data_IF_322331529384
#
_entry.id   IF_322331529384
#
_cell.length_a   1.000
_cell.length_b   1.000
_cell.length_c   1.000
_cell.angle_alpha   90.00
_cell.angle_beta   90.00
_cell.angle_gamma   90.00
#
_symmetry.space_group_name_H-M   'P 1'
#
loop_
_entity.id
_entity.type
_entity.pdbx_description
1 polymer ?
#
# COMPACT_ATOMS: atom_id res chain seq x y z
N UNK A 1 -1.91 -49.83 -77.14
CA UNK A 1 -1.33 -49.04 -76.36
C UNK A 1 -1.14 -49.52 -74.45
N UNK A 2 -0.78 -50.28 -74.56
CA UNK A 2 -0.62 -50.86 -72.64
C UNK A 2 -0.09 -49.78 -71.99
N UNK A 3 -1.11 -49.95 -70.74
CA UNK A 3 -0.34 -49.17 -69.85
C UNK A 3 -0.59 -49.87 -68.54
N UNK A 4 0.94 -50.00 -68.19
CA UNK A 4 1.34 -51.21 -67.38
C UNK A 4 0.44 -50.55 -65.64
N UNK A 5 0.04 -51.63 -65.32
CA UNK A 5 -0.42 -51.39 -64.07
C UNK A 5 0.57 -51.41 -63.33
N UNK A 6 0.99 -50.56 -61.81
CA UNK A 6 1.88 -50.81 -60.91
C UNK A 6 1.86 -51.58 -60.15
N UNK A 7 2.95 -52.64 -60.25
CA UNK A 7 2.81 -53.84 -59.23
C UNK A 7 2.48 -53.14 -57.97
N UNK A 8 1.58 -53.68 -57.07
CA UNK A 8 1.33 -54.12 -55.93
C UNK A 8 2.72 -54.85 -54.85
N UNK A 9 3.93 -53.79 -54.71
CA UNK A 9 4.36 -54.30 -53.67
C UNK A 9 3.40 -54.56 -52.40
N UNK A 10 3.50 -55.62 -52.31
CA UNK A 10 2.67 -56.25 -50.54
C UNK A 10 4.14 -55.96 -49.66
N UNK A 11 4.04 -55.21 -48.58
CA UNK A 11 4.82 -55.24 -47.38
C UNK A 11 5.13 -56.56 -46.89
N UNK A 12 6.74 -56.48 -46.30
CA UNK A 12 6.68 -57.74 -45.79
C UNK A 12 5.78 -58.81 -45.00
N UNK A 13 5.88 -60.06 -44.91
CA UNK A 13 5.04 -60.29 -43.76
C UNK A 13 5.94 -60.11 -42.18
N UNK A 14 4.86 -58.97 -42.04
CA UNK A 14 5.37 -58.65 -40.51
C UNK A 14 4.69 -59.68 -39.56
N UNK A 15 5.47 -60.55 -39.28
CA UNK A 15 5.47 -61.85 -38.49
C UNK A 15 4.47 -62.08 -37.46
N UNK A 16 3.65 -62.98 -37.09
CA UNK A 16 2.91 -63.31 -36.12
C UNK A 16 3.23 -62.93 -35.31
N UNK A 17 4.47 -62.24 -34.57
CA UNK A 17 4.67 -61.85 -33.98
C UNK A 17 4.91 -60.31 -33.40
N UNK A 18 5.02 -59.72 -34.24
CA UNK A 18 4.44 -57.99 -34.47
C UNK A 18 3.26 -57.62 -34.44
N UNK A 19 2.40 -58.77 -35.17
CA UNK A 19 0.94 -58.83 -34.60
C UNK A 19 0.43 -59.43 -32.99
N UNK A 20 1.07 -60.04 -33.16
CA UNK A 20 0.82 -60.81 -31.47
C UNK A 20 1.01 -59.77 -30.73
N UNK A 21 2.31 -59.47 -30.72
CA UNK A 21 2.48 -57.62 -29.63
C UNK A 21 2.07 -56.28 -30.00
N UNK A 22 1.26 -56.25 -30.75
CA UNK A 22 0.56 -54.89 -31.53
C UNK A 22 -1.12 -55.13 -30.75
N UNK A 23 -1.53 -56.40 -30.98
CA UNK A 23 -2.86 -56.52 -30.94
C UNK A 23 -2.89 -56.01 -29.85
N UNK A 24 -2.50 -56.62 -28.36
CA UNK A 24 -2.82 -56.17 -27.22
C UNK A 24 -2.81 -55.37 -26.86
N UNK A 25 -1.75 -54.43 -26.99
CA UNK A 25 -1.12 -53.29 -26.94
C UNK A 25 -1.83 -52.04 -27.35
N UNK A 26 -2.49 -52.36 -29.00
CA UNK A 26 -3.36 -51.50 -29.78
C UNK A 26 -5.28 -51.57 -28.75
N UNK A 27 -5.31 -52.77 -28.51
CA UNK A 27 -6.65 -53.08 -27.32
C UNK A 27 -6.77 -52.60 -26.29
N UNK A 28 -5.18 -52.28 -25.99
CA UNK A 28 -5.21 -51.53 -24.52
C UNK A 28 -4.91 -49.72 -24.70
N UNK A 29 -4.98 -49.34 -25.68
CA UNK A 29 -5.05 -47.95 -26.18
C UNK A 29 -6.50 -47.63 -26.63
N UNK A 30 -7.24 -48.61 -26.91
CA UNK A 30 -8.40 -48.16 -27.30
C UNK A 30 -9.12 -48.61 -26.48
N UNK A 31 -9.37 -49.35 -25.71
CA UNK A 31 -10.14 -49.09 -24.21
C UNK A 31 -9.22 -48.03 -23.32
N UNK A 32 -8.27 -47.94 -23.25
CA UNK A 32 -8.13 -47.14 -22.63
C UNK A 32 -7.96 -45.52 -22.76
N UNK A 33 -7.29 -44.98 -23.66
CA UNK A 33 -7.56 -44.14 -24.45
C UNK A 33 -8.78 -43.14 -25.16
N UNK A 34 -9.27 -44.19 -25.71
CA UNK A 34 -10.84 -43.39 -26.58
C UNK A 34 -12.13 -43.46 -25.25
N UNK A 35 -12.14 -44.04 -24.05
CA UNK A 35 -13.00 -43.41 -23.15
C UNK A 35 -12.55 -41.96 -22.03
N UNK A 36 -11.23 -42.29 -22.65
CA UNK A 36 -10.26 -40.88 -21.82
C UNK A 36 -10.72 -39.78 -22.45
N UNK A 37 -10.46 -39.77 -24.03
CA UNK A 37 -10.69 -38.84 -24.89
C UNK A 37 -12.36 -38.18 -24.99
N UNK A 38 -13.49 -39.78 -24.87
CA UNK A 38 -14.73 -38.93 -25.00
C UNK A 38 -15.44 -38.43 -23.92
N UNK A 39 -14.15 -38.39 -22.44
CA UNK A 39 -14.37 -38.05 -21.60
C UNK A 39 -14.20 -36.68 -21.15
N UNK A 40 -13.01 -36.52 -22.04
CA UNK A 40 -12.56 -35.02 -21.92
C UNK A 40 -13.15 -33.98 -23.06
N UNK A 41 -13.70 -34.52 -24.72
CA UNK A 41 -14.51 -34.25 -25.52
C UNK A 41 -15.70 -33.64 -24.49
N UNK A 42 -16.61 -34.43 -23.56
CA UNK A 42 -17.69 -33.91 -23.49
C UNK A 42 -17.64 -32.92 -22.02
N UNK A 43 -16.27 -32.82 -21.35
CA UNK A 43 -15.99 -31.86 -20.30
C UNK A 43 -15.77 -30.78 -20.92
N UNK A 44 -15.07 -30.66 -22.46
CA UNK A 44 -14.49 -29.44 -22.93
C UNK A 44 -16.19 -28.76 -23.47
N UNK A 45 -16.98 -29.86 -23.80
CA UNK A 45 -18.12 -29.36 -24.53
C UNK A 45 -18.93 -28.78 -23.25
N UNK A 46 -19.34 -29.29 -22.52
CA UNK A 46 -19.94 -28.66 -21.05
C UNK A 46 -19.30 -27.44 -20.72
N UNK A 47 -18.14 -27.25 -20.48
CA UNK A 47 -17.33 -26.12 -20.52
C UNK A 47 -17.59 -24.65 -21.44
N UNK A 48 -17.81 -25.38 -22.51
CA UNK A 48 -17.86 -24.32 -23.58
C UNK A 48 -19.60 -23.75 -23.45
N UNK A 49 -20.40 -24.87 -23.06
CA UNK A 49 -21.86 -24.69 -23.06
C UNK A 49 -22.01 -24.06 -21.55
N UNK A 50 -21.46 -24.51 -20.46
CA UNK A 50 -21.92 -23.40 -19.42
C UNK A 50 -20.93 -21.84 -19.58
N UNK A 51 -20.05 -21.80 -19.94
CA UNK A 51 -19.86 -20.39 -20.41
C UNK A 51 -20.45 -19.64 -21.65
N UNK A 52 -21.21 -20.39 -22.79
CA UNK A 52 -21.94 -19.29 -23.66
C UNK A 52 -23.20 -19.23 -22.70
N UNK A 53 -24.03 -20.29 -22.41
CA UNK A 53 -25.36 -20.05 -22.18
C UNK A 53 -25.32 -19.24 -20.43
N UNK A 54 -24.26 -19.39 -19.90
CA UNK A 54 -24.85 -18.27 -18.80
C UNK A 54 -23.61 -17.73 -18.28
N UNK A 55 -21.93 -17.78 -18.46
CA UNK A 55 -21.07 -16.97 -17.69
C UNK A 55 -21.50 -15.80 -19.12
N UNK A 56 -21.69 -15.51 -20.14
CA UNK A 56 -21.66 -14.56 -20.66
C UNK A 56 -22.88 -13.18 -21.02
N UNK A 57 -24.30 -13.91 -20.47
CA UNK A 57 -25.28 -13.27 -20.22
C UNK A 57 -25.09 -12.51 -19.13
N UNK A 58 -24.51 -13.32 -17.81
CA UNK A 58 -24.18 -12.92 -16.14
C UNK A 58 -23.10 -11.89 -16.33
N UNK A 59 -22.46 -11.97 -16.85
CA UNK A 59 -20.92 -10.65 -17.69
C UNK A 59 -21.32 -9.26 -18.72
N UNK A 60 -22.49 -9.87 -18.87
CA UNK A 60 -23.14 -8.52 -19.79
C UNK A 60 -24.27 -8.09 -19.22
N UNK A 61 -25.27 -8.43 -18.35
CA UNK A 61 -25.96 -8.08 -17.20
C UNK A 61 -25.45 -7.31 -16.12
N UNK A 62 -24.09 -7.91 -15.80
CA UNK A 62 -23.40 -7.50 -14.47
C UNK A 62 -22.30 -5.63 -15.30
N UNK A 63 -22.67 -6.23 -16.20
CA UNK A 63 -21.67 -5.18 -16.56
C UNK A 63 -22.20 -4.05 -17.44
N UNK A 64 -23.62 -4.13 -17.71
CA UNK A 64 -24.98 -3.30 -17.93
C UNK A 64 -24.84 -2.43 -16.31
N UNK A 65 -25.21 -3.10 -15.36
CA UNK A 65 -25.42 -3.24 -13.66
C UNK A 65 -24.59 -2.34 -13.64
N UNK A 66 -23.17 -2.46 -13.59
CA UNK A 66 -21.97 -1.51 -13.62
C UNK A 66 -22.12 -0.17 -14.02
N UNK A 67 -22.43 -0.24 -15.15
CA UNK A 67 -22.64 0.97 -16.37
C UNK A 67 -23.66 1.80 -15.55
N UNK A 68 -24.81 1.38 -14.96
CA UNK A 68 -25.94 2.21 -15.35
C UNK A 68 -25.64 2.37 -12.87
N UNK A 69 -25.12 1.93 -12.33
CA UNK A 69 -25.17 2.22 -11.37
C UNK A 69 -24.18 3.24 -11.02
N UNK A 70 -22.89 3.27 -11.85
CA UNK A 70 -21.37 3.93 -11.37
C UNK A 70 -21.19 5.34 -12.45
N UNK A 71 -21.88 4.72 -13.93
CA UNK A 71 -21.42 5.64 -15.02
C UNK A 71 -22.55 7.04 -14.99
N UNK A 72 -24.08 6.44 -15.04
CA UNK A 72 -24.98 7.00 -15.18
C UNK A 72 -25.12 8.29 -13.85
N UNK A 73 -25.08 7.69 -12.82
CA UNK A 73 -25.41 8.68 -11.59
C UNK A 73 -23.78 9.59 -11.48
N UNK A 74 -22.81 8.87 -12.01
CA UNK A 74 -21.67 9.98 -12.37
C UNK A 74 -22.09 11.31 -13.30
N UNK A 75 -22.02 10.72 -14.05
CA UNK A 75 -22.86 11.66 -15.46
C UNK A 75 -23.48 12.78 -15.24
N UNK A 76 -24.68 12.24 -14.51
CA UNK A 76 -25.72 12.96 -14.05
C UNK A 76 -25.35 14.14 -12.79
N UNK A 77 -24.38 13.71 -11.60
CA UNK A 77 -23.83 14.41 -10.62
C UNK A 77 -22.72 15.33 -11.61
N UNK A 78 -22.24 15.02 -12.29
CA UNK A 78 -21.17 15.68 -12.91
C UNK A 78 -22.31 17.16 -13.91
N UNK A 79 -23.31 16.19 -14.52
CA UNK A 79 -23.89 17.64 -15.56
C UNK A 79 -25.04 18.74 -14.73
N UNK A 80 -25.71 17.97 -13.59
CA UNK A 80 -26.48 18.81 -13.07
C UNK A 80 -26.23 19.22 -11.51
N UNK A 81 -24.34 19.10 -11.02
CA UNK A 81 -24.26 19.40 -9.59
C UNK A 81 -23.33 19.97 -9.97
N UNK A 82 -22.23 19.48 -10.74
CA UNK A 82 -20.58 19.73 -10.88
C UNK A 82 -19.97 21.11 -12.14
N UNK A 83 -21.27 21.28 -12.88
CA UNK A 83 -21.44 22.12 -13.60
C UNK A 83 -22.08 23.54 -13.35
N UNK A 84 -23.50 23.47 -12.95
CA UNK A 84 -23.85 24.40 -12.62
C UNK A 84 -23.05 25.51 -10.46
N UNK A 85 -22.25 24.30 -10.39
CA UNK A 85 -21.61 24.69 -9.06
C UNK A 85 -20.91 25.54 -9.93
N UNK A 86 -19.73 25.10 -10.60
CA UNK A 86 -18.63 25.55 -11.63
C UNK A 86 -19.00 27.21 -12.13
N UNK A 87 -20.10 27.01 -12.62
CA UNK A 87 -20.43 28.33 -12.86
C UNK A 87 -21.05 29.08 -11.83
N UNK A 88 -21.73 28.75 -11.53
CA UNK A 88 -21.88 29.97 -9.80
C UNK A 88 -20.64 30.61 -8.89
N UNK A 89 -19.71 29.52 -9.08
CA UNK A 89 -18.27 29.92 -8.25
C UNK A 89 -17.90 30.99 -9.32
N UNK A 90 -17.85 30.75 -10.77
CA UNK A 90 -17.28 31.49 -11.56
C UNK A 90 -17.56 33.15 -11.48
N UNK A 91 -19.53 32.96 -11.93
CA UNK A 91 -20.05 34.56 -10.99
C UNK A 91 -19.50 34.86 -10.22
N UNK A 92 -19.51 34.49 -8.70
CA UNK A 92 -19.21 34.46 -7.68
C UNK A 92 -18.07 35.19 -7.58
N UNK A 93 -16.84 34.45 -8.30
CA UNK A 93 -14.89 34.72 -7.94
C UNK A 93 -15.62 36.64 -9.43
N UNK A 94 -16.11 36.54 -10.72
CA UNK A 94 -16.38 37.82 -11.28
C UNK A 94 -17.03 38.87 -10.65
N UNK A 95 -18.27 38.63 -9.55
CA UNK A 95 -18.87 39.99 -9.09
C UNK A 95 -17.95 39.71 -7.84
N UNK A 96 -17.12 39.36 -7.00
CA UNK A 96 -16.41 39.32 -5.85
C UNK A 96 -15.46 40.20 -5.98
N UNK A 97 -14.48 39.78 -7.09
CA UNK A 97 -13.11 40.23 -7.63
C UNK A 97 -13.12 41.28 -8.64
N UNK A 98 -14.15 41.36 -9.67
CA UNK A 98 -14.05 41.73 -10.93
C UNK A 98 -14.48 43.64 -10.74
N UNK A 99 -15.92 43.16 -10.01
CA UNK A 99 -16.89 44.28 -9.92
C UNK A 99 -16.02 45.40 -9.18
N UNK A 100 -15.35 45.37 -7.68
CA UNK A 100 -15.19 45.65 -7.01
C UNK A 100 -13.39 46.65 -7.06
N UNK A 101 -12.90 45.21 -8.22
CA UNK A 101 -11.40 45.79 -8.70
C UNK A 101 -11.74 47.10 -10.18
N UNK A 102 -13.13 47.13 -10.70
CA UNK A 102 -13.38 48.09 -11.52
C UNK A 102 -13.82 49.34 -10.67
N UNK A 103 -14.50 49.30 -9.73
CA UNK A 103 -14.87 50.05 -9.08
C UNK A 103 -13.52 51.01 -8.54
N UNK A 104 -12.93 50.08 -7.69
CA UNK A 104 -11.42 51.07 -7.16
C UNK A 104 -10.60 51.30 -7.89
N UNK A 105 -10.83 51.10 -9.27
CA UNK A 105 -10.04 51.73 -10.59
C UNK A 105 -10.65 52.72 -10.91
N UNK A 106 -11.96 52.84 -10.90
CA UNK A 106 -13.01 54.32 -11.30
C UNK A 106 -12.50 55.39 -10.55
N UNK A 107 -13.12 54.90 -9.29
CA UNK A 107 -13.47 55.51 -7.90
C UNK A 107 -11.72 56.06 -7.25
N UNK A 108 -11.11 55.59 -7.44
CA UNK A 108 -9.86 55.71 -6.41
C UNK A 108 -8.41 55.58 -7.35
N UNK A 109 -8.33 55.00 -8.71
CA UNK A 109 -6.81 55.19 -9.40
C UNK A 109 -7.47 56.44 -10.42
N UNK A 110 -8.30 56.42 -11.02
CA UNK A 110 -8.94 57.91 -11.95
C UNK A 110 -8.52 59.21 -11.38
N UNK A 111 -9.64 59.56 -9.86
CA UNK A 111 -8.94 60.56 -9.42
C UNK A 111 -7.32 60.91 -9.08
N UNK A 112 -6.86 59.76 -8.14
CA UNK A 112 -5.66 59.64 -7.87
C UNK A 112 -4.49 60.57 -9.00
N UNK A 113 -4.77 59.39 -10.39
CA UNK A 113 -4.21 60.22 -11.84
C UNK A 113 -4.28 61.60 -11.71
N UNK A 114 -5.21 61.68 -11.58
CA UNK A 114 -5.78 62.99 -11.98
C UNK A 114 -5.56 64.72 -10.90
N UNK A 115 -4.88 63.77 -9.72
CA UNK A 115 -4.26 63.98 -8.32
C UNK A 115 -2.89 64.48 -8.75
N UNK A 116 -2.16 63.24 -8.85
CA UNK A 116 -1.12 63.79 -9.52
C UNK A 116 -0.46 64.13 -10.57
N UNK A 117 -0.88 64.15 -11.41
CA UNK A 117 -1.19 65.07 -12.35
C UNK A 117 -1.28 66.96 -12.33
N UNK A 118 -2.02 66.98 -11.32
CA UNK A 118 -2.73 68.35 -10.94
C UNK A 118 -1.17 69.01 -10.19
N UNK A 119 -0.57 67.86 -9.05
CA UNK A 119 0.01 67.95 -8.26
C UNK A 119 1.57 68.72 -9.14
N UNK A 120 1.69 67.38 -10.34
CA UNK A 120 2.82 67.86 -11.21
C UNK A 120 3.13 68.69 -12.14
N UNK A 121 2.04 69.63 -12.56
CA UNK A 121 1.61 70.78 -12.96
C UNK A 121 1.65 72.05 -11.85
N UNK A 122 1.06 71.57 -11.03
CA UNK A 122 1.51 72.60 -10.16
C UNK A 122 2.77 72.85 -9.52
N UNK A 123 3.61 72.23 -9.43
CA UNK A 123 4.93 71.91 -9.51
C UNK A 123 5.90 72.38 -10.27
N UNK A 124 5.48 72.48 -11.74
CA UNK A 124 5.67 72.81 -13.11
C UNK A 124 6.20 74.03 -13.27
N UNK A 125 4.48 74.52 -13.18
CA UNK A 125 4.38 75.67 -12.90
C UNK A 125 4.86 76.65 -11.93
N UNK A 126 5.03 76.33 -10.42
CA UNK A 126 5.89 77.24 -9.81
C UNK A 126 7.19 76.89 -9.55
N UNK A 127 8.17 75.60 -10.38
CA UNK A 127 9.39 76.38 -10.76
C UNK A 127 9.59 77.46 -11.71
N UNK A 128 8.58 77.16 -12.53
CA UNK A 128 8.82 78.42 -13.97
C UNK A 128 8.85 79.14 -13.31
N UNK A 129 7.78 79.72 -12.58
CA UNK A 129 7.95 80.87 -11.75
C UNK A 129 9.05 82.08 -11.13
N UNK A 130 9.72 80.51 -10.69
CA UNK A 130 10.77 80.86 -9.52
C UNK A 130 11.86 81.32 -10.58
N UNK A 131 12.33 80.69 -11.93
CA UNK A 131 12.99 80.16 -12.75
C UNK A 131 12.56 81.73 -13.92
N UNK A 132 11.58 82.05 -13.67
CA UNK A 132 11.74 83.16 -14.68
C UNK A 132 11.84 84.52 -13.74
N UNK A 133 11.34 84.68 -12.33
CA UNK A 133 11.47 85.31 -11.31
C UNK A 133 13.50 86.01 -11.06
N UNK A 134 14.28 84.11 -11.26
CA UNK A 134 15.34 84.62 -11.01
C UNK A 134 15.95 85.16 -12.59
N UNK A 135 15.79 84.76 -13.30
CA UNK A 135 15.92 85.36 -14.68
C UNK A 135 15.56 86.81 -14.84
N UNK A 136 14.74 87.08 -14.74
CA UNK A 136 14.38 88.55 -14.36
C UNK A 136 15.66 88.95 -13.50
N UNK A 137 15.37 88.85 -11.94
CA UNK A 137 15.97 89.59 -11.63
C UNK A 137 17.78 89.46 -12.00
N UNK A 138 18.46 88.64 -12.70
CA UNK A 138 19.51 88.18 -13.10
C UNK A 138 19.97 89.53 -14.50
N UNK A 139 18.49 89.15 -15.01
CA UNK A 139 18.51 90.26 -16.10
C UNK A 139 18.45 91.95 -15.98
N UNK A 140 18.15 91.95 -14.82
CA UNK A 140 18.12 93.41 -13.95
C UNK A 140 19.33 93.80 -13.67
N UNK A 141 19.99 93.03 -12.74
CA UNK A 141 21.26 92.85 -12.56
C UNK A 141 22.48 93.36 -13.47
N UNK A 142 22.28 92.24 -14.89
CA UNK A 142 23.11 92.70 -15.84
C UNK A 142 23.03 93.96 -16.67
N UNK A 143 21.32 94.85 -16.57
CA UNK A 143 21.36 95.61 -17.46
C UNK A 143 21.72 96.62 -16.63
N UNK A 144 21.39 96.65 -15.03
CA UNK A 144 22.09 97.40 -14.11
C UNK A 144 23.72 97.98 -14.40
N UNK A 145 23.92 96.65 -14.58
CA UNK A 145 25.36 96.54 -14.83
C UNK A 145 26.37 96.88 -16.27
N UNK A 146 25.68 96.86 -17.37
CA UNK A 146 25.49 97.44 -18.68
C UNK A 146 25.54 99.11 -18.39
N UNK A 147 24.76 99.60 -17.99
CA UNK A 147 24.58 100.85 -17.60
C UNK A 147 25.53 101.96 -17.03
N UNK A 148 26.05 100.78 -15.81
CA UNK A 148 27.32 101.37 -15.23
C UNK A 148 28.19 101.39 -16.06
N UNK A 149 28.67 99.74 -16.92
CA UNK A 149 29.82 100.36 -17.33
C UNK A 149 29.46 101.35 -18.27
N UNK A 150 28.62 101.78 -19.12
CA UNK A 150 28.66 102.48 -20.03
C UNK A 150 28.71 103.79 -19.33
N UNK A 151 28.63 103.90 -18.18
CA UNK A 151 28.87 105.15 -17.26
C UNK A 151 29.81 105.70 -17.22
N UNK A 152 30.67 104.01 -16.89
CA UNK A 152 31.85 103.86 -16.73
C UNK A 152 32.70 104.46 -18.13
N UNK A 153 32.47 103.70 -18.72
CA UNK A 153 33.45 104.22 -20.09
C UNK A 153 33.32 105.43 -20.85
N UNK A 154 31.93 106.07 -20.59
CA UNK A 154 31.96 107.46 -20.49
C UNK A 154 33.04 108.52 -19.83
N UNK A 155 32.93 107.34 -18.61
CA UNK A 155 33.92 108.19 -17.41
C UNK A 155 35.05 108.19 -17.66
N UNK A 156 36.05 107.45 -18.24
CA UNK A 156 37.00 106.75 -18.79
C UNK A 156 37.58 107.55 -19.53
N UNK A 157 37.10 108.05 -20.55
CA UNK A 157 37.09 109.32 -21.64
C UNK A 157 37.80 110.42 -20.81
N UNK A 158 36.86 110.76 -19.45
CA UNK A 158 37.34 111.86 -19.00
C UNK A 158 38.21 111.93 -17.65
N UNK A 159 38.57 110.53 -17.90
CA UNK A 159 39.50 110.10 -16.19
C UNK A 159 41.13 109.82 -16.59
N UNK A 160 41.24 109.67 -17.71
CA UNK A 160 42.75 109.12 -18.53
C UNK A 160 43.51 110.60 -18.42
N UNK A 161 43.11 111.45 -19.13
CA UNK A 161 43.27 112.89 -18.23
C UNK A 161 44.51 113.11 -17.19
N UNK A 162 43.41 112.64 -15.88
CA UNK A 162 43.79 113.01 -14.82
C UNK A 162 44.24 112.17 -13.73
N UNK A 163 44.57 110.58 -14.58
CA UNK A 163 45.06 109.88 -13.57
C UNK A 163 46.40 109.38 -13.59
N UNK A 164 46.85 109.55 -14.83
CA UNK A 164 48.70 109.23 -15.14
C UNK A 164 49.73 109.98 -13.85
N UNK A 165 48.94 111.19 -13.33
CA UNK A 165 49.65 112.06 -12.35
C UNK A 165 49.69 111.71 -11.20
N UNK A 166 49.33 110.65 -10.29
CA UNK A 166 48.76 110.92 -8.81
C UNK A 166 48.87 109.66 -8.03
N UNK A 167 48.47 108.73 -8.66
CA UNK A 167 47.92 107.31 -7.78
C UNK A 167 48.50 105.87 -8.00
N UNK A 168 49.63 105.29 -8.46
CA UNK A 168 49.80 103.72 -8.85
C UNK A 168 50.49 103.43 -7.67
N UNK A 169 50.27 104.03 -6.66
CA UNK A 169 51.27 103.01 -5.35
C UNK A 169 50.30 102.48 -4.17
N UNK A 170 49.20 103.36 -3.56
CA UNK A 170 48.21 102.76 -3.05
C UNK A 170 47.02 101.82 -3.37
N UNK A 171 47.18 101.32 -4.68
CA UNK A 171 46.12 100.17 -5.32
C UNK A 171 45.89 99.26 -4.67
N UNK A 172 47.28 98.48 -4.36
CA UNK A 172 47.87 96.95 -3.98
C UNK A 172 46.90 96.66 -2.71
N UNK A 173 46.89 97.28 -2.15
CA UNK A 173 46.17 97.00 -0.83
C UNK A 173 45.00 96.99 -0.47
N UNK A 174 44.40 98.18 -1.29
CA UNK A 174 42.60 98.21 -1.47
C UNK A 174 41.90 97.08 -1.97
N UNK A 175 42.34 96.17 -2.98
CA UNK A 175 42.19 95.19 -4.00
C UNK A 175 42.23 94.06 -3.12
N UNK A 176 43.24 93.33 -2.12
CA UNK A 176 43.39 92.36 -1.14
C UNK A 176 42.60 92.99 -0.13
N UNK A 177 42.36 93.86 0.21
CA UNK A 177 41.07 93.69 1.68
C UNK A 177 39.77 93.49 1.15
N UNK A 178 38.98 94.43 -0.21
CA UNK A 178 38.23 94.04 -0.76
C UNK A 178 37.82 92.42 -1.07
N UNK A 179 39.25 91.88 -2.04
CA UNK A 179 38.99 90.17 -2.27
C UNK A 179 38.33 89.65 -1.24
N UNK A 180 39.22 89.69 0.47
CA UNK A 180 38.83 88.76 1.72
C UNK A 180 37.76 88.94 1.97
N UNK A 181 37.20 90.15 1.76
CA UNK A 181 35.82 90.84 2.63
C UNK A 181 34.64 90.06 1.92
N UNK A 182 34.91 89.94 0.59
CA UNK A 182 33.97 89.22 -0.83
C UNK A 182 34.00 88.10 -0.54
N UNK A 183 35.08 87.36 -0.19
CA UNK A 183 34.85 86.01 -0.01
C UNK A 183 34.52 85.61 1.25
N UNK A 184 34.12 85.99 2.04
CA UNK A 184 34.11 85.81 3.16
C UNK A 184 32.34 85.91 3.81
N UNK A 185 31.38 87.31 3.15
CA UNK A 185 30.25 87.35 2.73
C UNK A 185 29.91 86.48 1.96
N UNK A 186 30.27 85.93 0.86
CA UNK A 186 29.56 84.63 -0.01
C UNK A 186 29.80 83.37 0.56
N UNK A 187 30.70 83.32 0.99
CA UNK A 187 31.07 82.23 2.26
C UNK A 187 29.28 81.93 3.13
N UNK A 188 29.50 83.16 4.06
CA UNK A 188 28.32 83.19 4.60
C UNK A 188 26.80 82.97 4.36
N UNK A 189 26.94 83.75 3.09
CA UNK A 189 25.84 83.99 2.43
C UNK A 189 25.06 82.52 2.00
N UNK A 190 26.68 81.48 1.27
CA UNK A 190 26.33 80.37 1.00
C UNK A 190 25.75 79.43 1.70
N UNK A 191 26.70 79.58 3.04
CA UNK A 191 26.55 78.40 4.18
C UNK A 191 24.70 78.53 4.91
N UNK A 192 24.15 79.72 4.93
CA UNK A 192 23.09 80.71 4.90
C UNK A 192 21.72 79.77 4.36
N UNK A 193 21.86 79.75 2.89
CA UNK A 193 21.54 79.32 1.76
C UNK A 193 21.49 77.46 1.81
N UNK A 194 22.79 76.87 1.88
CA UNK A 194 22.26 75.63 2.17
C UNK A 194 21.37 74.95 3.50
N UNK A 195 21.70 75.49 4.95
CA UNK A 195 20.82 75.55 5.66
C UNK A 195 19.29 75.56 5.94
N UNK A 196 19.07 76.81 4.82
CA UNK A 196 17.73 77.40 4.95
C UNK A 196 16.77 75.78 3.39
N UNK A 197 17.17 75.52 2.59
CA UNK A 197 17.26 74.67 1.65
C UNK A 197 17.08 73.50 2.29
N UNK A 198 18.04 72.97 3.36
CA UNK A 198 18.01 71.52 3.92
C UNK A 198 16.95 71.29 4.74
N UNK A 199 16.82 72.95 5.70
CA UNK A 199 15.76 72.89 6.65
C UNK A 199 14.12 72.67 5.57
N UNK A 200 14.00 73.48 5.04
CA UNK A 200 12.79 73.38 3.83
C UNK A 200 12.61 72.04 3.55
N UNK A 201 13.78 71.45 3.14
CA UNK A 201 13.71 69.92 2.43
C UNK A 201 13.14 68.78 3.55
N UNK A 202 13.92 69.06 4.95
CA UNK A 202 13.34 68.37 5.91
C UNK A 202 11.69 68.62 6.28
N UNK A 203 11.52 69.85 6.42
CA UNK A 203 10.73 69.95 6.87
C UNK A 203 9.37 69.97 6.12
N UNK A 204 9.53 70.48 4.96
CA UNK A 204 8.13 70.36 3.60
C UNK A 204 8.26 68.97 2.92
N UNK A 205 9.22 68.38 2.52
CA UNK A 205 9.24 66.91 2.36
C UNK A 205 9.36 66.04 3.32
N UNK A 206 10.12 65.89 4.24
CA UNK A 206 11.17 64.38 4.53
C UNK A 206 9.59 64.23 5.77
N UNK A 207 9.61 65.52 6.82
CA UNK A 207 8.61 64.91 8.26
C UNK A 207 7.08 64.55 7.01
N UNK A 208 6.57 65.22 6.64
CA UNK A 208 5.11 65.02 5.58
C UNK A 208 5.51 63.56 5.05
N UNK A 209 6.43 63.18 4.40
CA UNK A 209 6.45 61.56 3.90
C UNK A 209 6.20 60.72 5.19
N UNK A 210 7.10 61.16 5.98
CA UNK A 210 7.37 60.17 7.19
C UNK A 210 5.65 60.41 7.53
N UNK A 211 5.30 61.12 8.18
CA UNK A 211 3.98 61.16 8.35
C UNK A 211 2.63 60.33 7.75
N UNK A 212 3.01 60.24 6.57
CA UNK A 212 1.90 59.50 5.47
C UNK A 212 2.67 58.59 5.27
N UNK A 213 4.13 57.84 5.85
CA UNK A 213 4.28 56.68 5.48
C UNK A 213 3.68 55.77 6.86
N UNK A 214 3.49 56.76 8.14
CA UNK A 214 3.57 56.23 9.20
C UNK A 214 1.66 56.29 9.57
N UNK A 215 0.93 56.88 9.29
CA UNK A 215 -1.04 57.06 9.24
C UNK A 215 -1.70 56.13 8.08
N UNK A 216 -0.89 56.39 6.76
CA UNK A 216 -1.24 55.67 5.35
C UNK A 216 -1.06 54.94 5.16
N UNK A 217 0.61 54.62 4.74
CA UNK A 217 1.18 52.83 4.45
C UNK A 217 1.22 51.69 5.33
N UNK A 218 0.98 51.94 6.84
CA UNK A 218 1.54 51.18 7.83
C UNK A 218 -0.26 50.53 7.59
N UNK A 219 -0.68 51.49 8.11
CA UNK A 219 -2.29 50.46 8.37
C UNK A 219 -2.90 50.11 7.09
N UNK A 220 -2.43 50.68 5.92
CA UNK A 220 -2.62 50.39 4.72
C UNK A 220 -2.06 48.37 4.62
N UNK A 221 -0.81 48.51 4.97
CA UNK A 221 -0.18 47.23 5.02
C UNK A 221 -0.91 45.88 5.86
N UNK A 222 -1.39 46.61 6.79
CA UNK A 222 -1.52 45.84 7.84
C UNK A 222 -3.19 45.15 7.52
N UNK A 223 -3.95 46.81 6.51
CA UNK A 223 -5.51 45.68 6.28
C UNK A 223 -5.40 45.02 5.39
N UNK A 224 -4.46 45.37 4.24
CA UNK A 224 -3.62 44.41 3.28
C UNK A 224 -3.52 42.94 3.39
N UNK A 225 -2.85 42.83 4.31
CA UNK A 225 -1.93 41.37 5.06
C UNK A 225 -3.63 41.06 6.17
N UNK A 226 -4.11 41.83 6.61
CA UNK A 226 -5.63 40.88 7.27
C UNK A 226 -7.14 40.03 6.36
N UNK A 227 -6.58 41.51 5.06
CA UNK A 227 -7.49 40.41 4.11
C UNK A 227 -7.10 39.35 3.23
N UNK A 228 -5.68 39.71 3.23
CA UNK A 228 -5.11 38.36 2.60
C UNK A 228 -5.25 36.91 3.36
N UNK A 229 -5.18 37.14 4.67
CA UNK A 229 -4.95 36.18 5.75
C UNK A 229 -6.86 35.84 5.70
N UNK A 230 -7.81 36.42 5.29
CA UNK A 230 -8.81 36.30 5.45
C UNK A 230 -9.01 35.46 4.40
N UNK A 231 -8.56 35.72 3.54
CA UNK A 231 -8.84 34.93 2.11
C UNK A 231 -8.60 33.79 1.76
N UNK A 232 -7.57 33.79 2.69
CA UNK A 232 -6.49 32.54 2.47
C UNK A 232 -7.43 31.72 3.87
N UNK A 233 -7.93 31.66 4.99
CA UNK A 233 -8.86 30.95 5.44
C UNK A 233 -10.07 30.65 4.96
N UNK A 234 -10.67 31.32 4.50
CA UNK A 234 -12.07 31.24 3.30
C UNK A 234 -11.60 30.00 2.61
N UNK A 235 -10.38 30.14 1.78
CA UNK A 235 -9.93 29.31 0.81
C UNK A 235 -9.62 27.95 1.08
N UNK A 236 -8.90 28.22 2.47
CA UNK A 236 -8.53 26.88 3.34
C UNK A 236 -10.39 25.86 3.68
N UNK A 237 -10.96 26.52 4.26
CA UNK A 237 -12.26 26.39 4.44
C UNK A 237 -13.01 25.36 3.51
N UNK A 238 -13.10 26.38 2.14
CA UNK A 238 -13.47 25.97 1.00
C UNK A 238 -13.06 24.67 0.68
N UNK A 239 -11.77 24.34 0.40
CA UNK A 239 -10.92 23.03 -0.06
C UNK A 239 -11.52 21.98 1.32
N UNK A 240 -11.29 22.31 2.52
CA UNK A 240 -11.80 20.92 3.46
C UNK A 240 -12.95 20.99 3.44
N UNK A 241 -13.94 21.92 3.07
CA UNK A 241 -15.07 21.31 3.15
C UNK A 241 -15.81 20.46 1.54
N UNK A 242 -15.15 20.79 0.53
CA UNK A 242 -15.25 20.32 -0.35
C UNK A 242 -14.46 18.91 -0.61
N UNK A 243 -13.31 18.89 0.10
CA UNK A 243 -12.46 17.45 0.13
C UNK A 243 -13.83 16.55 1.24
N UNK A 244 -13.74 17.13 2.21
CA UNK A 244 -14.59 16.36 2.95
C UNK A 244 -16.18 15.81 2.19
N UNK A 245 -17.09 16.38 1.52
CA UNK A 245 -18.06 16.62 0.52
C UNK A 245 -17.55 15.42 -0.21
N UNK A 246 -16.57 15.08 -0.80
CA UNK A 246 -16.30 14.62 -1.85
C UNK A 246 -15.64 13.21 -1.66
N UNK A 247 -14.97 13.43 -0.27
CA UNK A 247 -14.88 12.41 0.39
C UNK A 247 -16.20 11.68 0.60
N UNK A 248 -17.06 12.34 1.15
CA UNK A 248 -17.77 11.42 2.24
C UNK A 248 -18.77 10.87 0.40
N UNK A 249 -18.94 12.14 -0.16
CA UNK A 249 -19.81 11.35 -1.90
C UNK A 249 -19.49 10.00 -2.12
N UNK A 250 -17.79 9.85 -2.44
CA UNK A 250 -17.22 8.57 -2.72
C UNK A 250 -17.56 7.72 -1.60
N UNK A 251 -17.23 8.01 -0.46
CA UNK A 251 -17.50 6.54 0.11
C UNK A 251 -18.94 5.93 0.31
N UNK A 252 -20.22 7.08 -0.09
CA UNK A 252 -21.66 6.90 -0.21
C UNK A 252 -21.41 5.85 -1.31
N UNK A 253 -20.55 6.51 -2.20
CA UNK A 253 -21.46 6.36 -3.94
C UNK A 253 -20.67 4.99 -3.90
N UNK A 254 -19.36 4.22 -3.20
CA UNK A 254 -18.34 3.04 -3.47
C UNK A 254 -18.98 2.60 -2.49
N UNK A 255 -18.84 2.79 -1.42
CA UNK A 255 -18.70 1.57 -0.04
C UNK A 255 -20.09 1.13 0.13
N UNK A 256 -21.32 1.92 0.09
CA UNK A 256 -22.62 1.20 0.03
C UNK A 256 -23.18 0.20 -0.56
N UNK A 257 -22.70 0.42 -2.26
CA UNK A 257 -23.05 -0.70 -3.01
C UNK A 257 -22.00 -1.23 -3.25
N UNK A 258 -20.83 -1.34 -3.06
CA UNK A 258 -19.81 -2.28 -2.44
C UNK A 258 -20.43 -3.12 -0.88
N UNK A 259 -20.86 -2.97 -0.19
CA UNK A 259 -21.61 -3.35 1.07
C UNK A 259 -22.45 -4.36 0.52
N UNK A 260 -23.02 -3.64 0.04
CA UNK A 260 -24.44 -4.02 -0.23
C UNK A 260 -24.83 -5.43 -1.57
N UNK A 261 -23.46 -5.08 -2.17
CA UNK A 261 -22.95 -5.92 -3.47
C UNK A 261 -22.47 -7.64 -2.42
N UNK A 262 -21.80 -7.21 -1.29
CA UNK A 262 -21.33 -8.04 -0.35
C UNK A 262 -22.41 -8.88 0.13
N UNK A 263 -23.24 -8.29 0.89
CA UNK A 263 -24.04 -9.00 1.73
C UNK A 263 -25.20 -9.26 0.61
N UNK A 264 -25.63 -8.72 -0.78
CA UNK A 264 -26.49 -9.27 -1.26
C UNK A 264 -26.56 -10.67 -2.23
N UNK A 265 -25.11 -10.19 -2.70
CA UNK A 265 -24.23 -11.38 -3.44
C UNK A 265 -23.29 -12.30 -3.02
N UNK A 266 -22.33 -11.61 -2.81
CA UNK A 266 -21.23 -12.30 -2.09
C UNK A 266 -21.76 -13.61 -1.26
N UNK A 267 -22.33 -12.72 0.13
CA UNK A 267 -22.51 -13.56 0.68
C UNK A 267 -23.46 -15.33 0.49
N UNK A 268 -24.77 -15.02 -0.15
CA UNK A 268 -25.64 -16.07 -0.76
C UNK A 268 -24.69 -17.42 -1.82
N UNK A 269 -24.21 -16.00 -2.89
CA UNK A 269 -23.23 -17.04 -3.73
C UNK A 269 -22.16 -17.59 -2.83
N UNK A 270 -21.30 -17.46 -2.12
CA UNK A 270 -20.10 -18.06 -1.11
C UNK A 270 -21.20 -18.82 -0.51
N UNK A 271 -22.31 -19.24 -0.09
CA UNK A 271 -23.07 -20.28 0.63
C UNK A 271 -23.38 -21.12 -0.54
N UNK A 272 -23.75 -20.66 -1.32
CA UNK A 272 -24.27 -22.01 -2.37
C UNK A 272 -22.95 -22.54 -2.49
N UNK A 273 -21.89 -21.34 -2.80
CA UNK A 273 -20.38 -22.40 -3.21
C UNK A 273 -19.79 -22.82 -2.34
N UNK A 274 -19.98 -22.80 -1.10
CA UNK A 274 -19.82 -23.81 -0.18
C UNK A 274 -20.75 -25.56 -0.49
N UNK A 275 -21.82 -25.14 -0.03
CA UNK A 275 -22.50 -26.26 -0.52
C UNK A 275 -22.33 -27.30 -2.19
N UNK A 276 -21.89 -26.59 -3.15
CA UNK A 276 -21.93 -26.81 -3.82
C UNK A 276 -20.58 -27.57 -4.18
N UNK A 277 -19.12 -26.82 -3.05
CA UNK A 277 -18.06 -27.63 -3.34
C UNK A 277 -17.78 -29.05 -1.88
N UNK A 278 -19.23 -28.76 -0.66
CA UNK A 278 -19.31 -29.91 -0.01
C UNK A 278 -19.60 -30.97 -1.10
N UNK A 279 -20.76 -31.01 -1.52
CA UNK A 279 -21.24 -31.73 -2.62
C UNK A 279 -20.48 -32.55 -3.37
N UNK A 280 -19.84 -31.56 -4.35
CA UNK A 280 -18.74 -32.40 -5.41
C UNK A 280 -17.63 -32.78 -4.23
N UNK A 281 -17.04 -32.75 -3.07
CA UNK A 281 -15.97 -32.73 -2.32
C UNK A 281 -16.68 -34.42 -2.03
N UNK A 282 -18.13 -34.68 -1.51
CA UNK A 282 -18.50 -35.41 -1.09
C UNK A 282 -18.39 -37.15 -1.89
N UNK A 283 -19.11 -36.28 -3.59
CA UNK A 283 -18.94 -37.08 -4.83
C UNK A 283 -17.70 -37.48 -4.77
N UNK A 284 -16.54 -36.45 -5.04
CA UNK A 284 -15.52 -37.16 -5.42
C UNK A 284 -14.27 -38.46 -4.07
N UNK A 285 -15.11 -37.91 -3.11
CA UNK A 285 -14.99 -38.64 -2.06
C UNK A 285 -15.25 -40.17 -2.52
N UNK A 286 -16.20 -40.61 -2.42
CA UNK A 286 -17.22 -41.79 -2.89
C UNK A 286 -16.63 -42.22 -4.41
N UNK A 287 -16.12 -41.63 -5.64
CA UNK A 287 -15.47 -41.83 -6.68
C UNK A 287 -13.78 -42.29 -6.40
N UNK A 288 -13.30 -41.34 -5.29
CA UNK A 288 -11.66 -41.65 -4.84
C UNK A 288 -11.78 -43.30 -4.21
N UNK A 289 -12.89 -43.19 -2.93
CA UNK A 289 -13.59 -44.87 -1.73
C UNK A 289 -13.32 -46.28 -3.40
N UNK A 290 -14.39 -45.63 -4.58
CA UNK A 290 -14.57 -46.51 -5.38
C UNK A 290 -13.37 -46.95 -6.45
N UNK A 291 -12.72 -45.61 -6.72
CA UNK A 291 -11.03 -45.87 -7.31
C UNK A 291 -9.89 -47.06 -6.51
N UNK A 292 -10.30 -46.88 -5.46
CA UNK A 292 -9.21 -47.40 -4.69
C UNK A 292 -9.97 -48.74 -4.53
N UNK A 293 -10.84 -49.21 -4.67
CA UNK A 293 -11.57 -50.60 -4.35
C UNK A 293 -11.32 -51.05 -5.58
N UNK A 294 -11.02 -50.70 -6.86
CA UNK A 294 -10.78 -50.74 -8.29
C UNK A 294 -9.43 -51.13 -8.76
N UNK A 295 -8.44 -50.15 -8.17
CA UNK A 295 -7.12 -50.24 -7.59
C UNK A 295 -6.51 -51.50 -7.04
N UNK A 296 -7.04 -52.03 -5.95
CA UNK A 296 -6.62 -53.26 -5.23
C UNK A 296 -7.25 -54.57 -6.30
N UNK A 297 -8.68 -54.03 -6.61
CA UNK A 297 -8.70 -55.07 -7.60
C UNK A 297 -7.91 -55.48 -8.78
N UNK A 298 -7.37 -54.48 -9.40
CA UNK A 298 -6.45 -54.14 -10.94
C UNK A 298 -4.84 -54.81 -10.54
N UNK A 299 -4.90 -53.87 -8.93
CA UNK A 299 -3.25 -54.12 -8.66
C UNK A 299 -3.20 -56.14 -7.74
N UNK A 300 -3.98 -56.29 -7.16
CA UNK A 300 -4.29 -57.54 -7.24
C UNK A 300 -4.58 -58.76 -8.40
N UNK A 301 -5.03 -58.47 -9.81
CA UNK A 301 -5.11 -58.94 -10.84
C UNK A 301 -3.61 -58.89 -11.55
N UNK A 302 -2.97 -57.82 -11.59
CA UNK A 302 -1.60 -57.62 -12.03
C UNK A 302 -0.82 -58.01 -11.27
N UNK A 303 -0.74 -57.79 -10.04
CA UNK A 303 0.18 -58.56 -9.20
C UNK A 303 0.20 -60.71 -8.77
N UNK A 304 -1.07 -60.93 -9.68
CA UNK A 304 -1.23 -62.35 -9.75
C UNK A 304 -0.86 -62.47 -10.86
N UNK A 305 -1.40 -61.85 -12.20
CA UNK A 305 -0.35 -62.20 -13.22
C UNK A 305 1.17 -62.07 -14.06
N UNK A 306 1.54 -61.11 -12.90
CA UNK A 306 3.25 -60.78 -12.63
C UNK A 306 3.74 -62.27 -11.70
N UNK A 307 2.71 -62.63 -10.62
CA UNK A 307 2.94 -63.66 -10.25
C UNK A 307 3.34 -65.33 -10.75
N UNK A 308 1.90 -65.20 -11.68
CA UNK A 308 2.29 -66.46 -12.61
C UNK A 308 3.07 -66.09 -13.58
N UNK A 309 3.59 -65.11 -14.41
CA UNK A 309 4.27 -65.04 -15.77
C UNK A 309 5.99 -64.94 -14.85
N UNK A 310 6.21 -64.23 -13.71
CA UNK A 310 7.65 -64.40 -13.39
C UNK A 310 7.72 -64.92 -12.11
N UNK A 311 7.41 -64.97 -10.88
CA UNK A 311 7.98 -65.62 -9.99
C UNK A 311 7.29 -66.86 -10.06
N UNK A 312 6.18 -67.53 -10.46
CA UNK A 312 6.30 -69.28 -10.75
C UNK A 312 6.88 -69.53 -11.32
N UNK A 313 7.32 -69.52 -12.54
CA UNK A 313 8.26 -70.22 -13.50
C UNK A 313 9.51 -70.61 -12.67
N UNK A 314 10.28 -69.07 -11.56
CA UNK A 314 11.15 -69.19 -11.33
C UNK A 314 11.39 -70.35 -10.14
N UNK A 315 10.13 -70.19 -9.47
CA UNK A 315 9.89 -70.68 -8.22
C UNK A 315 9.78 -71.98 -8.26
N UNK A 316 9.02 -72.60 -9.37
CA UNK A 316 9.21 -74.04 -9.85
C UNK A 316 10.55 -74.58 -9.92
N UNK A 317 11.32 -73.97 -10.92
CA UNK A 317 12.81 -74.16 -11.11
C UNK A 317 13.25 -74.05 -10.06
N UNK A 318 13.21 -72.93 -8.87
CA UNK A 318 14.09 -73.24 -7.31
C UNK A 318 13.40 -74.45 -6.62
N UNK A 319 12.47 -74.45 -6.54
CA UNK A 319 12.07 -75.42 -5.93
C UNK A 319 12.55 -76.74 -6.28
N UNK A 320 12.23 -77.49 -7.70
CA UNK A 320 13.14 -78.49 -8.11
C UNK A 320 14.43 -78.50 -7.82
N UNK A 321 15.02 -77.60 -8.60
CA UNK A 321 16.74 -77.40 -8.70
C UNK A 321 17.29 -77.88 -7.61
N UNK A 322 16.78 -76.62 -6.22
CA UNK A 322 17.47 -76.38 -4.66
C UNK A 322 16.97 -76.93 -4.03
N UNK A 323 15.52 -76.89 -3.65
CA UNK A 323 14.69 -77.26 -2.67
C UNK A 323 14.53 -78.71 -2.30
N UNK A 324 14.46 -79.39 -3.25
CA UNK A 324 14.01 -80.96 -3.19
C UNK A 324 15.54 -81.46 -2.90
N UNK A 325 16.58 -81.81 -3.15
CA UNK A 325 17.60 -81.92 -2.93
C UNK A 325 18.01 -82.14 -1.33
N UNK A 326 18.24 -80.83 -1.08
CA UNK A 326 18.52 -80.01 0.42
C UNK A 326 17.59 -80.84 1.12
N UNK A 327 16.05 -80.63 1.00
CA UNK A 327 15.02 -81.26 1.63
C UNK A 327 15.30 -82.92 1.97
N UNK A 328 15.83 -83.52 0.96
CA UNK A 328 16.55 -84.82 1.11
C UNK A 328 17.57 -85.12 2.16
N UNK A 329 18.70 -84.38 1.88
CA UNK A 329 19.65 -84.21 2.56
C UNK A 329 19.24 -83.91 4.33
N UNK A 330 18.56 -82.93 4.29
CA UNK A 330 17.85 -82.77 5.74
C UNK A 330 17.29 -83.84 6.76
N UNK A 331 16.46 -84.07 5.75
CA UNK A 331 15.79 -85.59 6.34
C UNK A 331 16.45 -86.76 6.18
N UNK A 332 17.39 -87.16 5.61
CA UNK A 332 18.34 -88.53 5.54
C UNK A 332 19.34 -88.27 6.44
N UNK A 333 19.83 -87.55 6.51
CA UNK A 333 21.53 -87.21 7.27
C UNK A 333 20.90 -85.94 9.19
N UNK A 334 20.44 -84.52 8.39
CA UNK A 334 20.13 -84.21 9.47
C UNK A 334 19.02 -84.36 10.65
N UNK A 335 18.17 -85.03 10.28
CA UNK A 335 16.53 -85.50 11.50
C UNK A 335 17.26 -86.74 12.30
N UNK A 336 18.11 -87.81 12.27
CA UNK A 336 18.73 -88.70 12.64
C UNK A 336 19.82 -88.04 13.80
N UNK A 337 20.83 -87.27 12.99
CA UNK A 337 22.15 -86.57 14.29
C UNK A 337 20.96 -85.56 14.64
N UNK A 338 19.74 -85.22 14.56
CA UNK A 338 19.31 -83.80 15.46
C UNK A 338 18.59 -84.47 16.88
N UNK A 339 18.40 -85.75 16.56
CA UNK A 339 17.46 -86.51 17.70
C UNK A 339 18.75 -86.84 18.43
N UNK A 340 19.69 -87.54 18.19
CA UNK A 340 20.86 -87.92 19.18
C UNK A 340 21.23 -87.04 19.51
N UNK A 341 21.31 -85.33 19.58
CA UNK A 341 22.20 -84.06 20.14
C UNK A 341 20.42 -83.66 20.70
N UNK A 342 19.53 -83.89 20.32
CA UNK A 342 18.76 -83.22 21.12
C UNK A 342 18.43 -84.14 22.37
N UNK A 343 18.32 -85.26 22.63
CA UNK A 343 18.18 -86.11 23.40
C UNK A 343 19.55 -86.35 24.44
N UNK A 344 20.79 -86.63 23.85
CA UNK A 344 22.03 -86.48 24.99
C UNK A 344 22.57 -84.74 25.63
N UNK A 345 22.29 -83.71 25.15
CA UNK A 345 23.24 -82.94 25.29
C UNK A 345 22.03 -81.67 25.42
N UNK A 346 20.63 -81.59 24.59
CA UNK A 346 19.73 -80.47 25.20
C UNK A 346 18.77 -80.77 26.08
N UNK A 347 18.52 -81.28 26.17
CA UNK A 347 17.47 -82.16 26.74
C UNK A 347 18.22 -82.12 28.69
N UNK A 348 19.14 -82.71 28.72
CA UNK A 348 20.12 -82.33 30.26
C UNK A 348 20.32 -81.08 30.59
N UNK A 349 20.96 -80.25 29.40
CA UNK A 349 21.20 -78.86 29.79
C UNK A 349 19.79 -77.80 30.14
N UNK A 350 18.73 -78.39 29.10
CA UNK A 350 17.65 -77.35 29.46
C UNK A 350 16.49 -77.80 31.09
N UNK A 351 16.83 -78.98 31.26
CA UNK A 351 17.12 -79.32 32.65
C UNK A 351 17.81 -78.68 34.10
N UNK A 352 18.44 -78.38 33.75
CA UNK A 352 19.66 -77.60 34.33
C UNK A 352 19.30 -76.46 34.89
N UNK A 353 19.29 -75.63 33.64
CA UNK A 353 18.51 -74.14 33.24
C UNK A 353 17.45 -74.07 34.02
N UNK A 354 16.60 -74.88 34.09
CA UNK A 354 15.68 -74.43 34.64
C UNK A 354 15.31 -74.77 36.53
N UNK A 355 16.56 -75.33 36.78
CA UNK A 355 16.96 -75.06 38.32
C UNK A 355 17.53 -74.11 38.63
N UNK A 356 18.51 -73.57 38.28
CA UNK A 356 19.42 -72.34 37.85
C UNK A 356 18.09 -70.62 37.55
N UNK A 357 17.39 -71.13 36.64
CA UNK A 357 16.02 -69.61 37.09
C UNK A 357 14.96 -69.45 38.03
N UNK A 358 14.85 -70.75 38.79
CA UNK A 358 13.88 -70.56 40.06
C UNK A 358 14.80 -69.64 41.08
N UNK A 359 16.25 -70.11 41.28
CA UNK A 359 17.13 -69.38 42.45
C UNK A 359 17.72 -67.80 41.75
N UNK A 360 17.34 -67.46 40.67
CA UNK A 360 17.78 -66.63 40.56
C UNK A 360 16.20 -65.40 40.55
N UNK A 361 15.11 -65.94 39.82
CA UNK A 361 14.12 -65.14 39.98
C UNK A 361 13.60 -64.67 41.58
N UNK A 362 14.21 -66.30 42.67
CA UNK A 362 14.01 -65.78 44.03
C UNK A 362 14.97 -64.28 44.51
N UNK A 363 16.00 -64.66 43.72
CA UNK A 363 17.18 -63.65 44.13
C UNK A 363 16.77 -62.16 43.79
N UNK A 364 16.21 -62.10 42.91
CA UNK A 364 15.79 -60.60 41.96
C UNK A 364 14.70 -60.58 42.84
N UNK A 365 13.43 -60.90 43.37
CA UNK A 365 12.55 -60.60 44.14
C UNK A 365 13.16 -59.68 45.55
N UNK A 366 13.88 -60.80 45.86
CA UNK A 366 14.33 -60.21 47.10
C UNK A 366 15.06 -58.97 46.94
N UNK A 367 15.80 -58.72 45.98
CA UNK A 367 16.18 -57.37 45.36
C UNK A 367 15.92 -56.22 45.02
N UNK A 368 14.56 -56.68 44.61
CA UNK A 368 13.60 -55.41 44.24
C UNK A 368 13.08 -55.12 45.30
N UNK A 369 12.53 -56.30 46.59
CA UNK A 369 11.71 -55.55 47.78
C UNK A 369 12.97 -54.92 48.22
N UNK A 370 14.30 -54.99 48.41
CA UNK A 370 14.82 -54.11 49.55
C UNK A 370 15.47 -53.05 48.75
N UNK A 371 15.32 -52.58 47.37
CA UNK A 371 15.19 -51.51 46.45
C UNK A 371 14.27 -50.40 46.54
N UNK A 372 12.84 -51.48 46.80
CA UNK A 372 11.73 -50.63 46.85
C UNK A 372 11.77 -49.99 48.31
N UNK A 373 12.08 -50.60 49.59
CA UNK A 373 12.38 -50.44 50.95
C UNK A 373 13.45 -49.42 50.91
N UNK A 374 14.39 -49.29 51.00
CA UNK A 374 15.56 -48.32 50.64
C UNK A 374 15.36 -47.63 49.95
N UNK A 375 14.48 -47.13 48.87
CA UNK A 375 13.46 -46.22 48.07
C UNK A 375 12.57 -45.20 49.07
N UNK A 376 11.76 -46.16 49.58
CA UNK A 376 10.58 -45.73 50.84
C UNK A 376 11.00 -44.68 51.48
N UNK A 377 12.51 -45.38 52.05
CA UNK A 377 13.06 -44.93 53.39
C UNK A 377 14.16 -43.45 53.05
N UNK A 378 14.91 -43.80 51.88
CA UNK A 378 15.51 -42.77 51.40
C UNK A 378 14.28 -41.41 51.30
N UNK A 379 13.28 -41.71 49.96
CA UNK A 379 12.24 -40.82 50.29
C UNK A 379 11.49 -39.72 51.52
N UNK A 380 11.45 -40.97 52.53
CA UNK A 380 10.51 -40.33 54.15
C UNK A 380 11.91 -39.53 54.39
N UNK A 381 13.21 -39.69 54.70
CA UNK A 381 14.12 -39.30 55.34
C UNK A 381 14.41 -37.75 54.50
N UNK A 382 14.32 -37.37 53.05
CA UNK A 382 14.65 -36.37 52.10
C UNK A 382 13.15 -35.29 52.69
N UNK A 383 12.13 -35.81 52.28
CA UNK A 383 10.83 -35.18 51.91
C UNK A 383 9.79 -35.31 53.45
N UNK A 384 10.22 -35.43 54.34
CA UNK A 384 9.60 -35.69 55.93
C UNK A 384 8.84 -36.82 55.74
N UNK A 385 8.18 -37.49 57.13
CA UNK A 385 7.06 -38.68 57.41
C UNK A 385 6.02 -37.64 56.21
N UNK A 386 5.07 -39.11 55.41
CA UNK A 386 3.75 -38.85 55.02
C UNK A 386 2.52 -38.17 56.60
N UNK A 387 2.09 -36.91 56.30
CA UNK A 387 1.03 -36.83 57.12
C UNK A 387 0.19 -37.74 57.17
N UNK A 388 -0.28 -38.09 58.77
CA UNK A 388 -1.40 -38.87 59.28
C UNK A 388 -2.32 -38.74 58.37
N UNK A 389 -3.71 -39.52 57.52
CA UNK A 389 -4.94 -39.19 57.15
C UNK A 389 -5.29 -39.30 58.21
N UNK A 390 -6.08 -38.27 58.98
CA UNK A 390 -7.05 -37.88 59.53
C UNK A 390 -8.54 -38.46 59.13
N UNK A 391 -8.81 -39.47 59.90
CA UNK A 391 -10.38 -40.01 59.32
C UNK A 391 -10.95 -38.66 59.20
N UNK A 392 -11.44 -38.44 57.88
CA UNK A 392 -12.76 -37.70 57.38
C UNK A 392 -14.01 -38.88 57.75
N UNK A 393 -14.87 -38.32 58.43
CA UNK A 393 -16.26 -39.27 58.23
C UNK A 393 -16.84 -39.92 56.59
N UNK A 394 -16.42 -40.43 55.82
CA UNK A 394 -16.49 -41.17 54.78
C UNK A 394 -18.06 -41.40 55.00
N UNK A 395 -19.11 -40.60 54.64
CA UNK A 395 -20.66 -40.73 53.71
C UNK A 395 -20.42 -41.98 52.50
N UNK A 396 -20.46 -42.98 53.66
CA UNK A 396 -21.07 -44.63 52.70
C UNK A 396 -22.35 -43.93 51.66
N UNK A 397 -22.35 -44.71 50.59
CA UNK A 397 -24.24 -44.66 50.14
C UNK A 397 -24.20 -46.31 50.20
N UNK A 398 -25.52 -46.26 51.03
CA UNK A 398 -25.78 -47.36 51.44
C UNK A 398 -25.41 -48.80 50.62
N UNK A 399 -25.35 -50.14 50.76
CA UNK A 399 -25.00 -51.24 50.73
C UNK A 399 -26.57 -51.18 49.95
N UNK A 400 -26.30 -51.63 48.35
CA UNK A 400 -27.10 -52.10 47.57
C UNK A 400 -27.50 -53.72 47.87
N UNK A 401 -28.67 -54.14 48.44
CA UNK A 401 -29.52 -55.06 48.82
C UNK A 401 -29.63 -56.33 47.82
N UNK A 402 -28.95 -57.21 48.29
CA UNK A 402 -28.96 -58.56 47.73
C UNK A 402 -29.98 -59.18 47.72
N UNK A 403 -30.52 -58.65 46.20
CA UNK A 403 -32.31 -59.30 45.63
C UNK A 403 -31.67 -60.72 45.55
N UNK A 404 -32.23 -61.63 46.45
CA UNK A 404 -32.61 -62.83 46.79
C UNK A 404 -34.26 -63.29 46.24
N UNK A 405 -34.08 -63.83 45.12
CA UNK A 405 -35.34 -64.01 44.93
C UNK A 405 -35.36 -65.23 44.80
N UNK A 406 -36.32 -66.24 45.57
CA UNK A 406 -36.63 -67.20 46.18
C UNK A 406 -36.70 -68.60 44.82
N UNK A 407 -36.09 -69.84 44.98
CA UNK A 407 -36.45 -71.29 44.92
C UNK A 407 -38.03 -70.53 44.43
N UNK A 408 -38.41 -71.32 43.38
CA UNK A 408 -39.63 -72.07 42.88
C UNK A 408 -40.06 -73.00 43.68
N UNK A 409 -41.16 -72.76 45.13
CA UNK A 409 -41.72 -74.42 45.26
C UNK A 409 -42.47 -74.82 44.42
N UNK A 410 -42.30 -75.94 43.51
CA UNK A 410 -43.42 -76.77 43.30
C UNK A 410 -44.54 -76.94 43.80
N UNK A 411 -45.63 -76.86 43.36
CA UNK A 411 -47.08 -77.46 44.21
C UNK A 411 -47.34 -78.41 43.54
N UNK A 412 -47.12 -79.13 44.74
CA UNK A 412 -47.87 -81.11 44.46
C UNK A 412 -48.92 -80.78 44.21
N UNK A 413 -50.02 -81.19 43.66
CA UNK A 413 -51.22 -82.13 43.25
C UNK A 413 -51.32 -83.57 43.70
N UNK A 414 -51.62 -83.90 45.45
CA UNK A 414 -52.25 -85.06 45.03
C UNK A 414 -53.46 -84.85 46.38
N UNK A 415 -54.66 -85.74 46.30
CA UNK A 415 -55.70 -86.16 47.02
C UNK A 415 -56.47 -84.57 47.42
#
# INVERSE_FOLDING_TARGET
MDLEKPSTQQPPPDGCLVVAIRLPVRIVVLVLVVPVRMVWDALVVGGRFLRDTVLRPVGRALQWVARAVFVWPWVTLWRYVVVPVGKGFARLGYVLFVVPAGWLYRNVLTPLGHGITWVLRGLGAGLGWVLVRIGAGTAWVLRGIGAGLGRVLAGIGAGLAWVYRTLLTPVGHGIAWLLRGLGLVLATVGLGAYAAVAWLVRHLLVIPALWSYRHVLTPLGHGIAWVARGVAWLGGMAVTGIGAVLHWTLRILFVLPALAVRRWILTPVGRVLAVVAREIGDALGHAWRVAGRLSLVVGRFLGTLFRWIFVEPVRWVYRWVFVEPVRWVYRTVLTPVGHVVRDMVLRPAAEAARGVGRVTRQALATARESARQARADFRRMLFGGPREPQPVARREPGAAEARTLGSSTTVLTKD
#
